data_IF_036479506327
#
_entry.id   IF_036479506327
#
_cell.length_a   1.000
_cell.length_b   1.000
_cell.length_c   1.000
_cell.angle_alpha   90.00
_cell.angle_beta   90.00
_cell.angle_gamma   90.00
#
_symmetry.space_group_name_H-M   'P 1'
#
loop_
_entity.id
_entity.type
_entity.pdbx_description
1 polymer ?
#
# COMPACT_ATOMS: atom_id res chain seq x y z
N UNK A 1 9.95 -29.85 15.35
CA UNK A 1 9.77 -29.78 15.24
C UNK A 1 9.41 -29.32 13.81
N UNK A 2 9.68 -29.13 14.24
CA UNK A 2 9.22 -28.47 13.10
C UNK A 2 8.39 -27.78 12.75
N UNK A 3 7.81 -27.44 12.90
CA UNK A 3 8.02 -26.39 13.09
C UNK A 3 7.91 -25.52 11.88
N UNK A 4 8.26 -25.72 11.20
CA UNK A 4 8.12 -24.49 9.73
C UNK A 4 7.11 -24.32 9.33
N UNK A 5 5.72 -24.69 9.63
CA UNK A 5 4.86 -24.35 8.87
C UNK A 5 4.37 -22.76 9.08
N UNK A 6 4.64 -21.88 9.87
CA UNK A 6 4.17 -20.74 9.45
C UNK A 6 4.89 -19.47 8.82
N UNK A 7 6.18 -20.49 8.56
CA UNK A 7 6.81 -19.60 7.34
C UNK A 7 6.41 -19.26 6.38
N UNK A 8 5.56 -20.10 5.58
CA UNK A 8 5.06 -20.44 4.21
C UNK A 8 4.12 -19.47 4.32
N UNK A 9 2.84 -19.05 5.62
CA UNK A 9 1.99 -18.60 5.50
C UNK A 9 2.81 -17.00 5.84
N UNK A 10 3.42 -16.72 6.45
CA UNK A 10 3.96 -15.45 6.86
C UNK A 10 4.62 -14.56 5.18
N UNK A 11 5.27 -15.59 4.75
CA UNK A 11 5.56 -15.26 3.08
C UNK A 11 4.67 -14.88 2.09
N UNK A 12 3.33 -15.87 2.38
CA UNK A 12 2.30 -15.30 1.49
C UNK A 12 1.73 -13.72 1.76
N UNK A 13 1.70 -13.54 3.07
CA UNK A 13 1.51 -11.96 3.37
C UNK A 13 2.10 -11.08 2.86
N UNK A 14 3.88 -11.31 2.93
CA UNK A 14 4.76 -10.42 2.20
C UNK A 14 4.41 -10.24 1.13
N UNK A 15 4.35 -11.69 0.21
CA UNK A 15 3.93 -11.28 -1.28
C UNK A 15 2.74 -10.73 -1.95
N UNK A 16 2.08 -10.55 -1.20
CA UNK A 16 0.42 -10.29 -1.54
C UNK A 16 1.03 -8.33 -1.45
N UNK A 17 1.55 -7.94 -0.53
CA UNK A 17 1.60 -6.66 -0.26
C UNK A 17 2.75 -6.20 -1.37
N UNK A 18 3.97 -7.19 -1.69
CA UNK A 18 4.91 -6.87 -2.89
C UNK A 18 3.98 -6.55 -4.27
N UNK A 19 3.10 -7.52 -4.24
CA UNK A 19 2.78 -7.66 -5.80
C UNK A 19 1.60 -6.69 -5.69
N UNK A 20 0.95 -6.23 -4.55
CA UNK A 20 -0.30 -5.04 -4.45
C UNK A 20 0.91 -3.90 -5.05
N UNK A 21 2.26 -3.29 -4.22
CA UNK A 21 2.57 -2.50 -4.61
C UNK A 21 3.05 -2.26 -5.99
N UNK A 22 3.47 -3.39 -6.48
CA UNK A 22 3.75 -3.51 -8.21
C UNK A 22 2.32 -2.89 -8.88
N UNK A 23 1.33 -3.43 -8.34
CA UNK A 23 0.43 -3.45 -9.86
C UNK A 23 -0.29 -2.23 -8.93
N UNK A 24 0.17 -1.49 -8.07
CA UNK A 24 -0.20 0.08 -8.07
C UNK A 24 0.18 0.74 -9.04
N UNK A 25 1.87 0.49 -9.02
CA UNK A 25 2.66 1.35 -10.43
C UNK A 25 2.78 1.03 -11.51
N UNK A 26 2.11 -0.29 -11.91
CA UNK A 26 2.24 -0.33 -13.50
C UNK A 26 0.96 0.13 -14.44
N UNK A 27 1.36 0.07 -15.44
CA UNK A 27 1.06 0.79 -16.55
C UNK A 27 0.69 -0.80 -17.50
N UNK A 28 -0.40 -0.43 -18.03
CA UNK A 28 -1.70 0.38 -17.40
C UNK A 28 -2.19 0.28 -16.00
N UNK A 29 -2.88 1.20 -15.67
CA UNK A 29 -3.50 1.66 -14.19
C UNK A 29 -4.16 0.26 -14.20
N UNK A 30 -3.82 -0.74 -12.88
CA UNK A 30 -5.00 -1.08 -12.84
C UNK A 30 -6.42 -1.10 -12.31
N UNK A 31 -7.63 -1.81 -12.66
CA UNK A 31 -9.06 -1.36 -12.31
C UNK A 31 -9.07 -2.49 -10.91
N UNK A 32 -8.67 -3.43 -10.57
CA UNK A 32 -9.15 -4.42 -9.34
C UNK A 32 -8.26 -3.93 -8.25
N UNK A 33 -8.15 -2.71 -7.73
CA UNK A 33 -6.87 -2.69 -6.43
C UNK A 33 -8.16 -1.60 -5.22
N UNK A 34 -8.44 -2.66 -4.59
CA UNK A 34 -9.29 -2.10 -3.53
C UNK A 34 -8.46 -1.86 -2.54
N UNK A 35 -9.56 -0.71 -1.40
CA UNK A 35 -9.12 0.23 -1.16
C UNK A 35 -8.31 -0.61 0.67
N UNK A 36 -9.18 -1.46 0.30
CA UNK A 36 -9.18 -2.43 1.91
C UNK A 36 -7.37 -3.54 1.58
N UNK A 37 -7.22 -3.34 0.57
CA UNK A 37 -5.71 -3.61 0.36
C UNK A 37 -4.88 -2.70 -0.03
N UNK A 38 -5.32 -1.52 -0.03
CA UNK A 38 -4.01 -0.60 0.12
C UNK A 38 -3.84 -0.18 1.10
N UNK A 39 -5.33 -0.43 2.52
CA UNK A 39 -5.00 0.03 3.75
C UNK A 39 -4.17 -1.20 4.57
N UNK A 40 -4.52 -1.93 4.26
CA UNK A 40 -2.96 -3.13 4.49
C UNK A 40 -1.63 -2.96 4.55
N UNK A 41 -1.63 -2.35 3.23
CA UNK A 41 -0.12 -2.66 2.69
C UNK A 41 0.45 -1.01 3.24
N UNK A 42 -0.38 -0.48 3.22
CA UNK A 42 0.11 1.28 4.26
C UNK A 42 0.73 0.50 5.83
N UNK A 43 -0.32 -0.19 6.16
CA UNK A 43 -0.40 -0.23 7.85
C UNK A 43 1.73 -0.99 7.32
N UNK A 44 1.49 -2.49 6.40
CA UNK A 44 2.52 -3.23 6.29
C UNK A 44 3.89 -2.41 6.36
N UNK A 45 3.92 -0.93 5.60
CA UNK A 45 4.69 0.10 5.29
C UNK A 45 5.32 0.72 6.44
N UNK A 46 4.51 0.87 7.49
CA UNK A 46 4.36 1.63 8.82
C UNK A 46 3.83 2.76 8.68
N UNK A 47 2.72 3.29 7.82
CA UNK A 47 1.90 4.12 7.79
C UNK A 47 1.16 4.28 9.04
N UNK A 48 1.18 5.49 9.69
CA UNK A 48 -0.48 6.04 10.34
C UNK A 48 -1.29 6.19 9.81
N UNK A 49 -2.48 5.63 10.25
CA UNK A 49 -4.10 6.11 8.85
C UNK A 49 -4.62 7.00 9.98
N UNK A 50 -5.22 8.39 9.94
CA UNK A 50 -5.97 8.86 10.26
C UNK A 50 -7.56 9.10 9.91
N UNK A 51 -8.55 8.45 10.28
CA UNK A 51 -9.86 9.13 9.85
C UNK A 51 -10.48 10.61 9.97
N UNK A 52 -10.64 11.33 8.64
CA UNK A 52 -10.84 12.33 8.82
C UNK A 52 -12.39 12.61 8.29
N UNK A 53 -13.38 13.82 7.84
CA UNK A 53 -14.35 14.17 7.59
C UNK A 53 -14.56 13.50 6.52
N UNK A 54 -15.91 12.95 5.89
CA UNK A 54 -15.90 12.77 4.75
C UNK A 54 -15.12 11.89 4.63
N UNK A 55 -14.60 10.80 3.27
CA UNK A 55 -14.10 10.10 2.41
C UNK A 55 -12.52 10.20 3.19
N UNK A 56 -12.16 11.31 3.35
CA UNK A 56 -10.42 11.69 3.52
C UNK A 56 -9.76 10.67 4.67
N UNK A 57 -8.70 10.30 4.54
CA UNK A 57 -7.72 9.93 5.41
C UNK A 57 -6.29 10.29 5.25
N UNK A 58 -6.22 10.91 6.66
CA UNK A 58 -4.89 11.48 6.51
C UNK A 58 -3.64 10.35 7.13
N UNK A 59 -2.87 9.95 6.18
CA UNK A 59 -2.19 9.03 6.20
C UNK A 59 -0.01 9.35 6.73
N UNK A 60 0.49 8.97 7.40
CA UNK A 60 2.21 9.54 7.29
C UNK A 60 2.81 8.49 7.36
N UNK A 61 3.67 8.54 6.41
CA UNK A 61 5.13 7.17 6.09
C UNK A 61 6.30 8.42 5.88
N UNK A 62 6.86 7.38 6.70
CA UNK A 62 8.54 7.90 6.41
C UNK A 62 8.45 9.58 6.82
N UNK A 63 7.69 9.97 7.49
CA UNK A 63 7.90 11.27 7.62
C UNK A 63 7.23 12.39 6.56
N UNK A 64 6.70 11.62 5.84
CA UNK A 64 6.01 12.37 4.74
C UNK A 64 4.50 12.05 4.80
N UNK A 65 3.46 12.97 4.72
CA UNK A 65 2.12 13.50 5.15
C UNK A 65 1.19 13.77 4.34
N UNK A 66 0.09 12.71 3.48
CA UNK A 66 -0.10 13.41 3.04
C UNK A 66 -2.20 13.02 3.27
N UNK A 67 -3.01 13.08 2.25
CA UNK A 67 -4.28 12.80 2.04
C UNK A 67 -4.25 12.11 1.25
N UNK A 68 -5.09 11.02 1.50
CA UNK A 68 -5.56 10.14 0.55
C UNK A 68 -7.25 9.77 0.50
N UNK A 69 -8.35 9.60 -0.82
CA UNK A 69 -9.63 9.30 -0.29
C UNK A 69 -9.83 8.15 -0.61
N UNK A 70 -10.68 6.98 0.43
CA UNK A 70 -11.59 6.29 0.36
C UNK A 70 -12.70 6.50 -0.73
N UNK A 71 -12.85 5.38 -1.49
CA UNK A 71 -13.53 5.52 -2.70
C UNK A 71 -15.34 5.65 -1.77
N UNK A 72 -15.99 5.78 -2.47
CA UNK A 72 -17.62 6.64 -1.82
C UNK A 72 -18.11 5.35 -2.16
N UNK A 73 -18.16 4.67 -3.32
CA UNK A 73 -18.90 3.70 -4.08
C UNK A 73 -18.11 2.57 -3.83
N UNK A 74 -18.50 1.31 -3.21
CA UNK A 74 -17.61 -0.06 -3.62
C UNK A 74 -16.63 0.44 -2.57
N UNK A 75 -15.53 -0.85 -3.08
CA UNK A 75 -14.20 -0.50 -2.56
C UNK A 75 -12.42 -0.54 -3.65
N UNK A 76 -13.45 -0.27 -4.92
CA UNK A 76 -12.51 -0.60 -5.74
C UNK A 76 -11.67 0.71 -5.94
N UNK A 77 -10.52 1.48 -6.28
CA UNK A 77 -9.91 2.69 -6.50
C UNK A 77 -10.11 2.82 -8.36
N UNK A 78 -10.48 4.17 -8.48
CA UNK A 78 -10.89 4.64 -9.63
C UNK A 78 -9.07 4.99 -9.98
N UNK A 79 -9.12 5.28 -11.14
CA UNK A 79 -7.96 5.62 -11.85
C UNK A 79 -7.19 6.87 -11.06
N UNK A 80 -8.18 7.89 -10.41
CA UNK A 80 -7.25 9.16 -10.09
C UNK A 80 -7.09 8.86 -8.75
N UNK A 81 -7.53 8.13 -8.03
CA UNK A 81 -7.21 7.67 -7.17
C UNK A 81 -5.92 6.69 -6.78
N UNK A 82 -5.72 6.04 -7.48
CA UNK A 82 -3.97 5.11 -7.92
C UNK A 82 -2.95 6.21 -7.80
N UNK A 83 -3.54 6.80 -9.49
CA UNK A 83 -2.50 8.46 -9.21
C UNK A 83 -2.09 8.91 -8.26
N UNK A 84 -3.34 9.49 -7.23
CA UNK A 84 -2.94 10.01 -6.10
C UNK A 84 -1.67 9.06 -5.23
N UNK A 85 -2.26 7.87 -5.20
CA UNK A 85 -2.01 6.81 -4.05
C UNK A 85 0.21 6.80 -4.77
N UNK A 86 0.05 7.02 -6.01
CA UNK A 86 1.02 6.72 -6.72
C UNK A 86 1.90 8.05 -6.07
N UNK A 87 1.63 9.11 -5.83
CA UNK A 87 2.36 10.34 -5.58
C UNK A 87 2.82 10.24 -4.30
N UNK A 88 1.41 9.65 -3.44
CA UNK A 88 2.04 9.72 -1.94
C UNK A 88 3.04 8.77 -1.44
N UNK A 89 3.05 7.31 -2.34
CA UNK A 89 4.09 6.24 -2.30
C UNK A 89 5.67 6.90 -2.36
N UNK A 90 5.51 8.01 -3.80
CA UNK A 90 6.89 8.40 -3.99
C UNK A 90 6.97 9.65 -3.21
N UNK A 91 6.17 10.50 -2.90
CA UNK A 91 7.01 11.27 -1.79
C UNK A 91 7.26 10.75 -0.75
N UNK A 92 7.33 9.29 -0.22
CA UNK A 92 7.20 8.56 1.29
C UNK A 92 8.21 7.59 0.84
N UNK A 93 9.00 7.56 -0.42
CA UNK A 93 9.87 7.01 -0.54
C UNK A 93 10.00 5.28 -0.63
N UNK A 94 8.48 5.23 -1.12
CA UNK A 94 7.92 3.49 -0.58
C UNK A 94 7.42 3.45 -2.30
N UNK A 95 8.14 3.89 -2.86
CA UNK A 95 7.91 3.08 -4.53
C UNK A 95 8.30 1.47 -4.25
N UNK A 96 8.12 1.16 -5.61
CA UNK A 96 8.51 -0.48 -5.19
C UNK A 96 10.24 -0.87 -5.17
N UNK A 97 10.90 -0.07 -6.25
CA UNK A 97 11.86 0.18 -6.27
C UNK A 97 13.16 0.04 -4.79
N UNK A 98 12.37 1.12 -4.05
CA UNK A 98 12.87 2.09 -3.00
C UNK A 98 12.21 0.81 -2.08
N UNK A 99 11.76 0.25 -1.69
CA UNK A 99 10.95 -0.47 -1.13
C UNK A 99 11.52 -2.06 -0.55
N UNK A 100 12.05 -2.47 -1.85
CA UNK A 100 12.77 -3.71 -2.39
C UNK A 100 14.24 -3.01 -1.61
N UNK A 101 15.00 -2.09 -1.78
CA UNK A 101 15.95 -2.16 -1.84
C UNK A 101 16.25 -1.98 -0.16
N UNK A 102 15.01 -1.10 0.70
CA UNK A 102 15.16 -1.62 1.99
C UNK A 102 15.14 -2.82 2.46
N UNK A 103 14.53 -3.81 1.83
CA UNK A 103 14.50 -5.39 2.62
C UNK A 103 15.47 -5.86 2.21
N UNK A 104 16.19 -5.83 1.24
CA UNK A 104 17.89 -6.04 0.66
C UNK A 104 18.50 -5.88 1.94
N UNK A 105 18.55 -4.78 2.33
CA UNK A 105 19.14 -3.98 3.14
C UNK A 105 19.14 -3.99 4.78
N UNK A 106 18.25 -4.88 4.95
CA UNK A 106 17.70 -5.17 6.17
C UNK A 106 17.76 -6.45 6.42
#
# INVERSE_FOLDING_TARGET
>A
MLTASPFPYESDVSHKHDNLLRAIFHDPISANIHWREVESLLGHLGAELEMLSGARIRVKLHGYEGILHRPHHGNTLGRQDIQHLREFLSHARSTPSQVEARQKNG
#
